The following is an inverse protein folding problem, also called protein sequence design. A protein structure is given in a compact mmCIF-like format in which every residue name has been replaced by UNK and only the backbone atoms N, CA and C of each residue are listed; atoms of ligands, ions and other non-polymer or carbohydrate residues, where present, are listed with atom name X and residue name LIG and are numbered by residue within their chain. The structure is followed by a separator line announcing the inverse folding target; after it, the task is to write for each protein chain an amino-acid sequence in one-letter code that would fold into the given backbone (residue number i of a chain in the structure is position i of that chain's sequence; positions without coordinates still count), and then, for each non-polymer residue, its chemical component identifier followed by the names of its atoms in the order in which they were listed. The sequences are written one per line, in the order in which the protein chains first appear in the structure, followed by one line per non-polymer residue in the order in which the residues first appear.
data_IF_477387399955
#
_entry.id   IF_477387399955
#
_cell.length_a   1.000
_cell.length_b   1.000
_cell.length_c   1.000
_cell.angle_alpha   90.00
_cell.angle_beta   90.00
_cell.angle_gamma   90.00
#
_symmetry.space_group_name_H-M   'P 1'
#
loop_
_entity.id
_entity.type
_entity.pdbx_description
1 polymer ?
#
# COMPACT_ATOMS: atom_id res chain seq x y z
N UNK A 1 8.45 -42.19 9.37
CA UNK A 1 7.54 -40.66 8.40
C UNK A 1 7.73 -40.15 8.88
N UNK A 2 8.46 -38.97 9.44
CA UNK A 2 8.44 -37.75 10.36
C UNK A 2 7.60 -36.99 9.41
N UNK A 3 5.98 -36.67 9.47
CA UNK A 3 5.38 -35.25 8.34
C UNK A 3 6.34 -34.00 9.22
N UNK A 4 7.21 -33.25 8.04
CA UNK A 4 7.38 -31.58 8.01
C UNK A 4 6.43 -30.67 8.70
N UNK A 5 5.94 -30.93 9.95
CA UNK A 5 4.64 -29.42 10.51
C UNK A 5 5.83 -28.19 10.22
N UNK A 6 5.53 -27.96 9.00
CA UNK A 6 6.43 -26.74 8.99
C UNK A 6 5.74 -25.81 9.60
N UNK A 7 6.17 -25.05 10.05
CA UNK A 7 5.32 -23.85 10.68
C UNK A 7 4.24 -23.34 9.99
N UNK A 8 2.95 -22.75 10.23
CA UNK A 8 2.22 -22.10 9.65
C UNK A 8 3.10 -20.28 10.11
N UNK A 9 3.39 -20.27 8.93
CA UNK A 9 4.10 -19.02 9.22
C UNK A 9 3.32 -18.51 7.68
N UNK A 10 2.92 -16.85 7.86
CA UNK A 10 2.25 -16.33 6.83
C UNK A 10 3.77 -16.24 5.45
N UNK A 11 3.08 -17.13 4.69
CA UNK A 11 4.47 -16.86 3.54
C UNK A 11 3.65 -16.78 2.37
N UNK A 12 4.19 -15.60 2.15
CA UNK A 12 3.74 -14.71 1.04
C UNK A 12 4.05 -15.42 -0.24
N UNK A 13 2.41 -15.90 -0.39
CA UNK A 13 2.23 -16.69 -2.17
C UNK A 13 2.12 -15.99 -3.42
N UNK A 14 1.96 -14.35 -3.01
CA UNK A 14 1.64 -13.54 -4.34
C UNK A 14 2.76 -13.48 -5.41
N UNK A 15 3.66 -13.90 -5.12
CA UNK A 15 4.82 -13.65 -5.83
C UNK A 15 5.01 -14.79 -6.81
N UNK A 16 5.52 -16.01 -5.97
CA UNK A 16 5.03 -17.45 -6.72
C UNK A 16 3.80 -17.63 -7.31
N UNK A 17 3.09 -17.48 -6.87
CA UNK A 17 1.25 -17.32 -7.77
C UNK A 17 1.20 -16.51 -9.10
N UNK A 18 2.12 -15.36 -9.10
CA UNK A 18 2.32 -14.42 -10.21
C UNK A 18 3.16 -14.71 -11.20
N UNK A 19 4.34 -16.05 -10.80
CA UNK A 19 5.09 -16.76 -11.77
C UNK A 19 4.73 -17.82 -12.33
N UNK A 20 3.50 -18.50 -12.04
CA UNK A 20 2.64 -19.50 -12.22
C UNK A 20 3.41 -20.77 -11.28
N UNK A 21 4.30 -20.66 -10.18
CA UNK A 21 4.93 -21.76 -9.66
C UNK A 21 3.69 -22.33 -8.78
N UNK A 22 3.69 -23.59 -8.21
CA UNK A 22 2.89 -24.35 -7.57
C UNK A 22 2.42 -23.76 -5.80
N UNK A 23 1.43 -23.29 -5.85
CA UNK A 23 1.33 -22.92 -4.36
C UNK A 23 -0.28 -23.70 -3.42
N UNK A 24 0.34 -23.25 -2.33
CA UNK A 24 -1.09 -24.06 -1.18
C UNK A 24 -2.10 -23.45 -1.28
N UNK A 25 -1.81 -22.15 -1.49
CA UNK A 25 -2.76 -21.23 -1.17
C UNK A 25 -3.48 -20.06 -2.45
N UNK A 26 -4.27 -20.17 -2.83
CA UNK A 26 -4.56 -18.54 -3.49
C UNK A 26 -4.11 -17.59 -2.90
N UNK A 27 -3.70 -16.19 -3.01
CA UNK A 27 -3.30 -15.54 -2.06
C UNK A 27 -3.81 -14.31 -2.49
N UNK A 28 -4.49 -13.51 -1.77
CA UNK A 28 -5.59 -12.59 -1.17
C UNK A 28 -5.21 -11.30 -0.97
N UNK A 29 -5.32 -10.19 -1.82
CA UNK A 29 -5.52 -8.62 -1.31
C UNK A 29 -6.52 -7.47 -2.27
N UNK A 30 -6.66 -6.51 -2.00
CA UNK A 30 -7.69 -5.86 -2.07
C UNK A 30 -6.76 -4.55 -3.04
N UNK A 31 -7.53 -3.80 -4.01
CA UNK A 31 -7.21 -2.87 -4.85
C UNK A 31 -7.62 -1.71 -3.58
N UNK A 32 -6.83 -0.68 -3.61
CA UNK A 32 -7.63 0.70 -2.70
C UNK A 32 -7.50 -0.35 -0.68
N UNK A 33 -6.35 -0.84 -0.81
CA UNK A 33 -6.49 -1.48 0.58
C UNK A 33 -5.88 -0.50 1.49
N UNK A 34 -5.69 0.76 1.47
CA UNK A 34 -5.65 1.21 2.37
C UNK A 34 -6.18 3.23 1.67
N UNK A 35 -7.28 3.15 2.74
CA UNK A 35 -7.97 4.34 2.10
C UNK A 35 -9.10 4.65 3.51
N UNK A 36 -10.03 5.23 2.70
CA UNK A 36 -11.57 5.93 3.70
C UNK A 36 -12.21 4.99 4.28
N UNK A 37 -12.39 3.93 3.77
CA UNK A 37 -13.11 3.06 4.50
C UNK A 37 -12.37 2.60 6.21
N UNK A 38 -11.48 2.72 6.10
CA UNK A 38 -10.62 2.54 7.28
C UNK A 38 -10.86 3.51 8.18
N UNK A 39 -10.85 3.80 9.40
CA UNK A 39 -11.43 4.75 10.73
C UNK A 39 -9.96 4.95 11.27
N UNK A 40 -8.57 4.37 11.25
CA UNK A 40 -7.63 4.93 10.80
C UNK A 40 -7.06 5.87 10.30
N UNK A 41 -7.02 5.36 8.56
CA UNK A 41 -6.95 5.95 7.76
C UNK A 41 -7.22 7.47 8.01
N UNK A 42 -9.02 7.90 7.78
CA UNK A 42 -10.17 9.15 8.28
C UNK A 42 -8.90 9.79 9.41
N UNK A 43 -8.53 9.47 10.43
CA UNK A 43 -8.29 10.09 11.66
C UNK A 43 -6.54 10.48 11.27
N UNK A 44 -5.86 9.65 10.32
CA UNK A 44 -5.02 10.42 9.59
C UNK A 44 -5.20 11.08 8.81
N UNK A 45 -6.18 11.46 8.27
CA UNK A 45 -6.75 11.95 7.09
C UNK A 45 -6.79 13.74 7.58
N UNK A 46 -7.46 13.22 8.66
CA UNK A 46 -7.97 14.81 9.80
C UNK A 46 -7.08 15.46 10.31
N UNK A 47 -5.69 14.88 10.31
CA UNK A 47 -4.24 15.44 10.88
C UNK A 47 -3.55 16.11 9.74
N UNK A 48 -3.86 15.32 8.75
CA UNK A 48 -3.07 15.57 7.48
C UNK A 48 -3.59 15.73 6.34
N UNK A 49 -4.57 16.89 6.38
CA UNK A 49 -5.59 17.38 5.18
C UNK A 49 -5.07 16.90 4.01
N UNK A 50 -3.90 17.56 3.62
CA UNK A 50 -3.19 17.35 1.99
C UNK A 50 -3.10 15.71 1.88
N UNK A 51 -3.46 15.87 0.51
CA UNK A 51 -3.89 13.99 0.30
C UNK A 51 -1.71 14.08 -0.45
N UNK A 52 -1.39 15.14 -0.89
CA UNK A 52 0.08 15.03 -1.47
C UNK A 52 1.16 15.09 -0.20
N UNK A 53 0.57 15.78 0.78
CA UNK A 53 1.62 15.42 1.39
C UNK A 53 1.42 13.90 2.65
N UNK A 54 0.38 13.54 2.51
CA UNK A 54 0.27 11.63 2.78
C UNK A 54 0.79 10.79 1.64
N UNK A 55 0.92 10.95 0.43
CA UNK A 55 1.82 10.47 0.02
C UNK A 55 2.86 10.91 -0.56
N UNK A 56 3.59 11.88 -0.57
CA UNK A 56 4.73 12.22 -0.88
C UNK A 56 5.93 12.43 0.56
N UNK A 57 5.17 12.34 1.95
CA UNK A 57 6.18 11.45 3.18
C UNK A 57 6.49 10.56 3.42
N UNK A 58 7.83 10.17 3.53
CA UNK A 58 8.17 8.66 3.36
C UNK A 58 7.55 8.20 5.06
N UNK A 59 7.42 8.72 6.24
CA UNK A 59 7.05 8.14 7.11
C UNK A 59 4.95 8.02 6.77
N UNK A 60 4.47 8.94 6.60
CA UNK A 60 3.07 8.63 6.24
C UNK A 60 2.51 7.45 5.16
N UNK A 61 3.30 7.74 3.96
CA UNK A 61 3.35 6.32 3.17
C UNK A 61 3.43 4.96 3.88
N UNK A 62 4.84 4.94 4.33
CA UNK A 62 4.67 3.44 5.37
C UNK A 62 3.74 3.40 6.26
N UNK A 63 3.01 4.44 7.30
CA UNK A 63 2.01 4.26 7.94
C UNK A 63 0.83 3.74 7.29
N UNK A 64 0.52 4.77 6.04
CA UNK A 64 -0.94 4.26 5.85
C UNK A 64 -0.49 3.04 4.93
N UNK A 65 0.06 2.64 4.37
CA UNK A 65 0.47 1.26 3.46
C UNK A 65 0.27 0.09 4.33
N UNK A 66 0.81 0.22 5.54
CA UNK A 66 0.72 -0.81 6.56
C UNK A 66 -0.45 -0.71 7.41
N UNK A 67 -1.54 -0.06 7.42
CA UNK A 67 -2.54 -0.18 8.13
C UNK A 67 -3.60 -1.54 7.28
N UNK A 68 -3.47 -1.83 6.45
CA UNK A 68 -4.91 -3.07 6.11
C UNK A 68 -3.62 -3.99 6.53
N UNK A 69 -2.55 -4.09 6.08
CA UNK A 69 -1.69 -5.13 6.26
C UNK A 69 -1.85 -5.89 8.60
N UNK A 70 -2.02 -4.58 8.92
CA UNK A 70 -2.39 -4.66 10.81
C UNK A 70 -3.80 -5.25 11.01
N UNK A 71 -4.77 -5.11 10.09
CA UNK A 71 -5.80 -5.64 10.14
C UNK A 71 -6.31 -6.98 9.78
N UNK A 72 -5.93 -7.12 8.92
CA UNK A 72 -5.94 -8.22 7.51
C UNK A 72 -4.91 -9.52 7.33
N UNK A 73 -3.63 -9.03 7.46
CA UNK A 73 -3.33 -9.62 6.84
C UNK A 73 -2.97 -10.35 5.26
N UNK A 74 -3.35 -9.60 4.42
CA UNK A 74 -3.07 -9.70 3.27
C UNK A 74 -1.76 -10.34 2.67
N UNK A 75 -1.95 -11.07 1.52
CA UNK A 75 -0.49 -11.99 0.72
C UNK A 75 -0.23 -10.92 -0.07
N UNK A 76 -0.67 -9.56 -0.06
CA UNK A 76 0.43 -8.67 -0.53
C UNK A 76 0.02 -6.90 0.33
N UNK A 77 0.91 -6.53 -0.20
CA UNK A 77 1.17 -4.92 0.84
C UNK A 77 1.15 -3.88 -0.45
N UNK A 78 0.16 -3.27 -0.65
CA UNK A 78 0.37 -1.78 -1.78
C UNK A 78 1.06 -0.98 -1.43
N UNK A 79 1.77 -0.17 -1.74
CA UNK A 79 2.48 1.27 -1.40
C UNK A 79 1.48 1.87 -1.51
N UNK A 80 1.35 3.09 -1.01
CA UNK A 80 0.36 4.23 -0.46
C UNK A 80 1.01 5.27 -1.31
N UNK A 81 0.79 5.77 -3.03
CA UNK A 81 0.96 6.73 -4.09
C UNK A 81 -0.42 6.91 -5.08
N UNK A 82 -0.02 7.82 -5.62
CA UNK A 82 -0.75 8.68 -6.49
C UNK A 82 0.24 8.22 -7.98
N UNK A 83 -0.58 7.59 -9.19
CA UNK A 83 0.19 7.46 -10.75
C UNK A 83 0.51 8.72 -10.82
N UNK A 84 -0.03 10.07 -10.16
CA UNK A 84 0.54 11.41 -11.07
C UNK A 84 1.68 11.93 -10.36
N UNK A 85 2.16 11.25 -9.41
CA UNK A 85 3.25 11.30 -8.68
C UNK A 85 4.70 11.74 -9.82
N UNK A 86 4.54 11.39 -10.65
CA UNK A 86 5.91 11.75 -11.65
C UNK A 86 5.28 12.76 -12.73
N UNK A 87 4.38 12.86 -12.36
CA UNK A 87 4.52 14.64 -13.49
C UNK A 87 4.91 15.97 -13.06
N UNK A 88 4.92 16.21 -11.89
CA UNK A 88 6.17 17.79 -11.65
C UNK A 88 7.97 17.01 -11.77
N UNK A 89 8.26 15.53 -11.65
CA UNK A 89 9.10 15.47 -12.36
C UNK A 89 9.70 14.90 -13.67
N UNK A 90 8.27 15.33 -14.46
CA UNK A 90 8.53 15.33 -16.16
C UNK A 90 8.43 16.73 -16.19
N UNK A 91 8.19 17.83 -15.52
CA UNK A 91 7.54 19.06 -15.63
C UNK A 91 6.27 19.52 -15.75
N UNK A 92 5.28 18.70 -15.58
CA UNK A 92 4.00 19.26 -15.49
C UNK A 92 3.53 19.05 -14.18
N UNK A 93 3.37 20.31 -13.86
CA UNK A 93 3.00 21.31 -12.04
C UNK A 93 1.56 20.17 -12.18
N UNK A 94 1.11 19.66 -11.07
CA UNK A 94 -0.13 19.36 -11.21
C UNK A 94 -0.60 19.55 -9.31
N UNK A 95 -1.89 19.70 -8.82
CA UNK A 95 -1.93 19.55 -7.96
C UNK A 95 -3.46 18.49 -7.27
N UNK A 96 -4.00 18.51 -5.87
CA UNK A 96 -5.02 17.10 -5.21
C UNK A 96 -5.78 18.32 -4.74
N UNK A 97 -7.21 18.75 -5.03
CA UNK A 97 -8.16 19.25 -4.53
C UNK A 97 -9.35 17.99 -3.72
N UNK A 98 -9.36 18.47 -2.82
CA UNK A 98 -10.29 17.17 -2.42
C UNK A 98 -11.66 16.45 -2.71
N UNK A 99 -12.00 17.47 -3.27
CA UNK A 99 -13.70 16.74 -3.92
C UNK A 99 -13.24 17.03 -5.27
N UNK A 100 -12.52 18.19 -5.74
CA UNK A 100 -12.39 17.99 -7.71
C UNK A 100 -11.27 16.57 -8.06
N UNK A 101 -10.36 16.26 -6.99
CA UNK A 101 -9.25 15.31 -7.32
C UNK A 101 -8.04 16.13 -8.21
N UNK A 102 -7.65 15.64 -9.20
CA UNK A 102 -6.09 16.07 -9.73
C UNK A 102 -6.65 16.99 -10.70
N UNK A 103 -5.91 18.01 -10.26
CA UNK A 103 -5.90 19.50 -11.45
C UNK A 103 -4.81 19.71 -11.82
N UNK A 104 -4.40 19.51 -13.29
CA UNK A 104 -3.70 20.01 -14.09
C UNK A 104 -3.53 21.57 -14.65
N UNK A 105 -3.14 22.70 -13.91
CA UNK A 105 -3.28 24.03 -14.15
C UNK A 105 -2.92 24.14 -15.28
N UNK A 106 -1.79 23.57 -16.23
CA UNK A 106 -1.62 23.95 -17.74
C UNK A 106 -1.53 22.51 -18.17
N UNK A 107 -2.63 22.22 -19.19
CA UNK A 107 -2.94 20.69 -19.66
C UNK A 107 -1.97 21.01 -21.29
N UNK A 108 -1.28 20.04 -21.85
CA UNK A 108 -0.03 19.73 -22.76
C UNK A 108 -1.42 20.11 -24.47
N UNK A 109 -1.17 21.47 -24.78
CA UNK A 109 -2.33 21.19 -25.90
C UNK A 109 -1.66 21.96 -27.13
N UNK A 110 0.06 22.21 -26.80
CA UNK A 110 0.83 22.72 -27.97
C UNK A 110 1.93 22.17 -28.26
N UNK A 111 2.72 22.17 -29.42
CA UNK A 111 3.88 21.45 -29.52
C UNK A 111 5.07 22.33 -28.56
N UNK A 112 4.82 23.79 -28.24
CA UNK A 112 5.86 23.95 -27.53
C UNK A 112 5.62 23.84 -25.73
N UNK A 113 4.33 23.41 -25.84
CA UNK A 113 4.51 22.64 -24.46
C UNK A 113 5.12 21.29 -24.23
N UNK A 114 4.59 20.46 -25.02
CA UNK A 114 5.42 19.45 -25.56
C UNK A 114 7.12 19.19 -24.92
N UNK A 115 7.33 20.72 -26.04
CA UNK A 115 8.71 20.93 -26.02
C UNK A 115 9.53 21.19 -24.69
N UNK A 116 8.91 21.56 -24.24
CA UNK A 116 8.94 22.20 -22.53
C UNK A 116 9.03 21.18 -21.41
N UNK A 117 8.91 19.82 -21.93
CA UNK A 117 8.89 18.24 -20.93
C UNK A 117 10.63 17.87 -21.02
N UNK A 118 10.73 17.53 -19.72
CA UNK A 118 11.87 17.24 -19.38
C UNK A 118 12.05 15.92 -19.33
N UNK A 119 13.14 15.09 -19.44
CA UNK A 119 13.41 13.73 -18.58
C UNK A 119 13.23 13.75 -17.09
N UNK A 120 12.69 12.68 -16.81
CA UNK A 120 12.28 12.67 -15.33
C UNK A 120 13.35 12.87 -14.11
N UNK A 121 13.61 13.95 -13.54
CA UNK A 121 14.15 13.86 -12.23
C UNK A 121 13.97 12.98 -11.64
N UNK A 122 14.66 11.77 -10.90
CA UNK A 122 14.45 11.08 -9.94
C UNK A 122 14.39 11.76 -8.29
N UNK A 123 15.22 12.43 -8.43
CA UNK A 123 15.36 13.09 -7.20
C UNK A 123 14.02 13.75 -6.59
N UNK A 124 13.07 13.99 -7.44
CA UNK A 124 11.62 14.55 -7.10
C UNK A 124 11.01 13.51 -6.73
N UNK A 125 11.33 12.28 -6.88
CA UNK A 125 10.24 10.88 -6.75
C UNK A 125 11.29 10.21 -5.59
N UNK A 126 12.26 10.45 -5.12
CA UNK A 126 12.82 9.71 -3.94
C UNK A 126 12.37 8.80 -3.06
N UNK A 127 11.33 9.53 -2.40
CA UNK A 127 10.46 9.36 -1.50
C UNK A 127 9.72 8.04 -1.79
N UNK A 128 9.36 7.31 -3.47
CA UNK A 128 9.04 6.59 -3.47
C UNK A 128 9.71 5.20 -3.31
N UNK A 129 11.16 5.49 -3.63
CA UNK A 129 12.18 4.16 -3.63
C UNK A 129 12.57 4.15 -2.34
N UNK A 130 12.36 5.47 -1.47
CA UNK A 130 12.84 4.92 0.10
C UNK A 130 12.02 4.42 1.00
N UNK A 131 10.35 4.58 0.66
CA UNK A 131 9.00 3.81 1.13
C UNK A 131 9.02 2.72 0.79
N UNK A 132 9.61 1.89 -0.48
CA UNK A 132 9.37 0.72 -0.65
C UNK A 132 10.83 0.19 -0.26
N UNK A 133 11.86 0.85 0.39
CA UNK A 133 13.11 -0.02 1.02
C UNK A 133 12.39 0.29 2.49
N UNK A 134 11.55 0.82 2.66
CA UNK A 134 11.33 0.71 3.87
C UNK A 134 10.34 -0.49 4.12
N UNK A 135 9.47 -0.60 3.76
CA UNK A 135 8.46 -1.55 3.28
C UNK A 135 8.57 -2.99 3.25
N UNK A 136 9.54 -2.77 1.91
CA UNK A 136 10.46 -4.30 2.06
C UNK A 136 11.12 -4.75 3.08
N UNK A 137 12.15 -4.35 4.00
CA UNK A 137 12.60 -4.47 5.27
C UNK A 137 11.53 -4.44 6.34
N UNK A 138 10.84 -4.22 6.53
CA UNK A 138 9.73 -4.20 7.51
C UNK A 138 9.27 -5.91 7.97
N UNK A 139 9.94 -6.29 8.90
CA UNK A 139 9.18 -7.65 9.98
C UNK A 139 7.90 -7.69 10.23
N UNK A 140 7.28 -7.76 8.96
CA UNK A 140 5.25 -8.09 9.61
C UNK A 140 4.88 -9.39 10.33
N UNK A 141 5.92 -10.03 10.36
CA UNK A 141 5.61 -10.96 11.54
C UNK A 141 6.21 -10.77 12.51
N UNK A 142 6.88 -10.22 13.07
CA UNK A 142 7.67 -9.68 14.48
C UNK A 142 6.69 -8.45 14.93
N UNK A 143 5.91 -7.97 14.08
CA UNK A 143 5.17 -6.99 14.03
C UNK A 143 3.90 -7.13 14.27
N UNK A 144 3.07 -8.35 14.08
CA UNK A 144 1.88 -9.02 14.51
C UNK A 144 2.55 -9.51 15.85
N UNK A 145 3.26 -10.19 16.39
CA UNK A 145 3.28 -10.96 17.78
C UNK A 145 3.43 -9.76 19.00
N UNK A 146 4.09 -8.68 18.50
CA UNK A 146 3.58 -7.42 19.33
C UNK A 146 2.58 -6.83 19.37
N UNK A 147 1.61 -6.46 18.59
CA UNK A 147 0.34 -5.83 19.01
C UNK A 147 -0.80 -6.91 19.52
N UNK A 148 -0.27 -8.38 19.12
CA UNK A 148 -1.02 -9.73 19.60
C UNK A 148 -1.32 -9.46 21.31
N UNK A 149 -0.38 -8.74 21.86
CA UNK A 149 0.12 -8.66 23.30
C UNK A 149 -0.55 -7.57 23.88
N UNK A 150 -0.94 -6.29 23.23
CA UNK A 150 -1.72 -5.12 23.30
C UNK A 150 -3.37 -4.84 22.94
N UNK A 151 -3.68 -5.84 22.41
CA UNK A 151 -5.43 -6.05 21.97
C UNK A 151 -5.84 -6.77 22.26
N UNK A 152 -6.46 -6.87 23.45
CA UNK A 152 -8.01 -7.84 23.67
C UNK A 152 -9.24 -7.36 23.99
N UNK A 153 -9.33 -6.05 22.90
CA UNK A 153 -10.53 -6.01 22.86
C UNK A 153 -11.39 -5.39 21.31
N UNK A 154 -10.46 -5.60 20.38
CA UNK A 154 -11.34 -5.58 18.63
C UNK A 154 -10.95 -6.72 18.48
N UNK A 155 -10.83 -8.12 18.84
CA UNK A 155 -10.67 -9.29 17.59
C UNK A 155 -11.96 -10.08 17.40
N UNK A 156 -12.39 -9.66 16.86
CA UNK A 156 -14.20 -10.36 16.56
C UNK A 156 -14.02 -10.55 15.50
N UNK A 157 -13.96 -9.85 14.31
CA UNK A 157 -14.39 -9.76 12.94
C UNK A 157 -12.70 -10.71 12.17
N UNK A 158 -11.85 -10.28 12.65
CA UNK A 158 -10.77 -11.48 11.70
C UNK A 158 -10.72 -12.73 11.82
N UNK A 159 -10.93 -13.29 13.44
CA UNK A 159 -10.91 -14.50 13.59
C UNK A 159 -12.12 -15.07 13.03
N UNK A 160 -13.67 -14.99 12.60
CA UNK A 160 -14.63 -14.95 11.76
C UNK A 160 -13.67 -15.72 9.93
N UNK A 161 -12.86 -14.69 9.72
CA UNK A 161 -12.28 -14.88 8.22
C UNK A 161 -11.79 -16.34 7.89
N UNK A 162 -10.30 -16.25 9.41
CA UNK A 162 -9.96 -17.73 9.31
C UNK A 162 -10.46 -19.17 9.12
N UNK A 163 -11.86 -19.31 9.12
CA UNK A 163 -12.78 -20.04 9.69
C UNK A 163 -13.54 -20.67 8.46
N UNK A 164 -13.71 -19.66 7.55
CA UNK A 164 -14.55 -20.44 6.36
C UNK A 164 -13.69 -21.01 5.27
N UNK A 165 -13.77 -22.24 4.78
CA UNK A 165 -13.58 -23.19 4.56
C UNK A 165 -14.49 -22.45 3.07
N UNK A 166 -14.22 -21.72 2.35
CA UNK A 166 -14.64 -21.71 0.63
C UNK A 166 -14.55 -22.69 -0.14
N UNK A 167 -14.86 -24.05 0.07
CA UNK A 167 -14.78 -24.95 -0.47
C UNK A 167 -15.48 -24.36 -2.61
N UNK A 168 -14.29 -24.12 -3.36
CA UNK A 168 -14.54 -24.10 -4.66
C UNK A 168 -13.98 -25.43 -5.08
N UNK A 169 -15.77 -26.26 -5.47
CA UNK A 169 -15.80 -27.39 -6.51
C UNK A 169 -15.59 -27.29 -7.88
#
# INVERSE_FOLDING_TARGET
MLGFMGSVGCQAWAIPAARGDPISWPPAWMMRQAGRYMTVYRKLAEKYPSFRVRSETVDLIVEISLQPWKAFRPDAVMIFSDIRTPLPAFGVPFDVEDVKGPIITSPIRSEERLKALHPIELDKVHFVGESLRILRNEDLDLAWDQAGSESESEGDFAKSVSRTRLSFN
#
